data_IF_314850788595
#
_entry.id   IF_314850788595
#
_cell.length_a   1.000
_cell.length_b   1.000
_cell.length_c   1.000
_cell.angle_alpha   90.00
_cell.angle_beta   90.00
_cell.angle_gamma   90.00
#
_symmetry.space_group_name_H-M   'P 1'
#
loop_
_entity.id
_entity.type
_entity.pdbx_description
1 polymer ?
#
# COMPACT_ATOMS: atom_id res chain seq x y z
N UNK A 1 8.76 -17.34 -19.07
CA UNK A 1 7.12 -17.68 -18.99
C UNK A 1 7.08 -17.99 -17.97
N UNK A 2 7.42 -19.27 -17.64
CA UNK A 2 7.09 -19.81 -16.40
C UNK A 2 7.27 -19.36 -14.67
N UNK A 3 8.49 -18.63 -14.65
CA UNK A 3 8.79 -17.98 -13.53
C UNK A 3 7.86 -16.47 -13.54
N UNK A 4 7.47 -16.02 -14.40
CA UNK A 4 6.86 -14.51 -14.40
C UNK A 4 5.29 -15.51 -14.02
N UNK A 5 4.59 -16.24 -14.40
CA UNK A 5 3.17 -17.03 -13.96
C UNK A 5 3.41 -17.50 -12.49
N UNK A 6 4.25 -17.95 -12.45
CA UNK A 6 4.66 -18.47 -10.58
C UNK A 6 4.97 -16.98 -9.97
N UNK A 7 5.31 -15.53 -10.44
CA UNK A 7 5.87 -14.89 -9.31
C UNK A 7 4.75 -13.69 -9.27
N UNK A 8 3.73 -13.69 -10.26
CA UNK A 8 2.34 -13.07 -10.03
C UNK A 8 1.64 -13.93 -9.54
N UNK A 9 1.58 -15.00 -9.40
CA UNK A 9 0.32 -15.66 -8.60
C UNK A 9 0.79 -15.92 -7.37
N UNK A 10 2.19 -16.20 -6.84
CA UNK A 10 2.25 -16.21 -5.40
C UNK A 10 2.31 -14.44 -4.57
N UNK A 11 2.63 -13.49 -5.90
CA UNK A 11 2.13 -12.04 -4.70
C UNK A 11 0.75 -11.86 -5.22
N UNK A 12 -0.24 -12.39 -5.54
CA UNK A 12 -1.59 -12.09 -6.07
C UNK A 12 -2.34 -13.16 -4.94
N UNK A 13 -1.60 -14.36 -4.53
CA UNK A 13 -1.71 -15.15 -3.17
C UNK A 13 -1.24 -14.39 -2.16
N UNK A 14 -0.36 -13.84 -1.68
CA UNK A 14 0.47 -12.80 -0.44
C UNK A 14 -0.84 -11.61 -0.52
N UNK A 15 -1.10 -10.61 -1.45
CA UNK A 15 -2.30 -9.89 -1.86
C UNK A 15 -3.35 -9.78 -0.78
N UNK A 16 -4.41 -10.90 -1.78
CA UNK A 16 -5.21 -11.58 -1.25
C UNK A 16 -5.53 -11.85 0.41
N UNK A 17 -4.18 -12.62 0.89
CA UNK A 17 -4.21 -13.52 1.98
C UNK A 17 -4.41 -12.48 2.95
N UNK A 18 -2.89 -11.16 2.91
CA UNK A 18 -3.41 -9.67 3.95
C UNK A 18 -4.79 -9.31 3.75
N UNK A 19 -5.08 -9.05 2.65
CA UNK A 19 -6.73 -8.23 2.37
C UNK A 19 -7.27 -8.84 3.85
N UNK A 20 -7.70 -10.16 3.08
CA UNK A 20 -8.84 -11.01 3.82
C UNK A 20 -8.42 -10.59 5.25
N UNK A 21 -7.08 -10.66 5.69
CA UNK A 21 -6.16 -10.67 6.98
C UNK A 21 -6.88 -9.14 7.52
N UNK A 22 -7.04 -8.41 6.85
CA UNK A 22 -7.10 -6.69 7.27
C UNK A 22 -8.37 -6.19 7.15
N UNK A 23 -8.87 -6.65 6.42
CA UNK A 23 -10.73 -6.52 6.27
C UNK A 23 -11.40 -6.37 7.07
N UNK A 24 -11.44 -7.39 7.92
CA UNK A 24 -12.39 -7.50 8.98
C UNK A 24 -12.21 -5.85 9.76
N UNK A 25 -10.53 -5.39 10.33
CA UNK A 25 -10.25 -4.48 11.11
C UNK A 25 -10.49 -3.16 10.19
N UNK A 26 -10.45 -3.24 8.84
CA UNK A 26 -10.41 -1.87 7.78
C UNK A 26 -12.36 -1.56 8.13
N UNK A 27 -12.77 -2.63 7.92
CA UNK A 27 -14.48 -2.31 8.14
C UNK A 27 -15.54 -1.63 9.35
N UNK A 28 -14.55 -2.65 10.34
CA UNK A 28 -14.32 -1.68 11.41
C UNK A 28 -14.32 0.01 11.65
N UNK A 29 -13.46 0.32 11.25
CA UNK A 29 -12.79 1.83 11.12
C UNK A 29 -13.34 2.68 9.91
N UNK A 30 -13.85 2.31 8.98
CA UNK A 30 -14.27 2.79 7.70
C UNK A 30 -15.65 2.34 7.45
N UNK A 31 -16.78 3.04 6.87
CA UNK A 31 -17.92 2.86 6.70
C UNK A 31 -17.66 2.24 5.17
N UNK A 32 -16.29 2.92 4.04
CA UNK A 32 -15.97 2.37 2.88
C UNK A 32 -14.99 1.67 2.65
N UNK A 33 -14.94 0.39 1.92
CA UNK A 33 -13.46 -0.35 2.04
C UNK A 33 -13.31 -1.05 0.74
N UNK A 34 -12.37 -0.68 -0.10
CA UNK A 34 -11.91 -1.72 -1.16
C UNK A 34 -13.11 -0.64 -2.51
N UNK A 35 -12.70 0.40 -2.07
CA UNK A 35 -13.64 1.49 -3.28
C UNK A 35 -12.65 1.75 -4.23
N UNK A 36 -12.96 1.99 -5.29
CA UNK A 36 -12.17 2.38 -6.40
C UNK A 36 -11.67 3.59 -7.17
N UNK A 37 -12.86 4.32 -6.28
CA UNK A 37 -12.84 5.78 -6.40
C UNK A 37 -13.28 6.80 -8.21
N UNK A 38 -13.75 5.81 -8.46
CA UNK A 38 -14.20 6.29 -10.37
C UNK A 38 -15.41 5.46 -10.77
N UNK A 39 -16.36 4.55 -10.24
CA UNK A 39 -17.34 3.50 -10.54
C UNK A 39 -18.47 4.04 -9.26
N UNK A 40 -19.85 4.28 -9.97
CA UNK A 40 -20.63 4.70 -9.95
C UNK A 40 -21.60 3.57 -8.60
N UNK A 41 -21.00 2.26 -9.33
CA UNK A 41 -21.00 0.88 -8.60
C UNK A 41 -20.29 1.17 -7.58
N UNK A 42 -20.64 1.61 -6.33
CA UNK A 42 -19.49 1.02 -4.79
C UNK A 42 -19.74 -0.51 -5.02
N UNK A 43 -18.37 -1.03 -5.30
CA UNK A 43 -18.23 -2.51 -4.77
C UNK A 43 -17.26 -2.57 -3.91
N UNK A 44 -18.06 -2.34 -2.57
CA UNK A 44 -17.32 -3.15 -1.03
C UNK A 44 -16.67 -4.53 -1.29
N UNK A 45 -15.25 -4.60 -0.86
CA UNK A 45 -14.20 -5.31 -0.85
C UNK A 45 -13.48 -5.57 -2.25
N UNK A 46 -13.26 -4.79 -2.75
CA UNK A 46 -12.51 -4.81 -3.87
C UNK A 46 -10.96 -4.81 -3.48
N UNK A 47 -10.03 -5.17 -4.02
CA UNK A 47 -8.24 -4.58 -3.96
C UNK A 47 -7.87 -4.57 -5.22
N UNK A 48 -7.29 -3.51 -5.75
CA UNK A 48 -7.01 -3.39 -6.75
C UNK A 48 -5.76 -3.51 -7.31
N UNK A 49 -5.15 -3.80 -8.62
CA UNK A 49 -3.85 -4.42 -8.98
C UNK A 49 -3.48 -3.18 -9.74
N UNK A 50 -2.82 -2.88 -9.73
CA UNK A 50 -1.51 -1.76 -10.34
C UNK A 50 -0.77 -2.24 -11.44
N UNK A 51 0.17 -3.47 -10.64
CA UNK A 51 1.07 -4.24 -10.89
C UNK A 51 0.64 -5.45 -10.91
N UNK A 52 1.67 -6.66 -11.22
CA UNK A 52 2.07 -7.54 -10.82
C UNK A 52 2.54 -7.39 -9.20
N UNK A 53 2.98 -6.58 -8.95
CA UNK A 53 3.72 -6.46 -7.81
C UNK A 53 2.99 -5.14 -6.69
N UNK A 54 2.24 -4.62 -7.15
CA UNK A 54 1.56 -3.18 -6.15
C UNK A 54 -0.09 -3.78 -6.46
N UNK A 55 0.11 -3.58 -5.34
CA UNK A 55 -1.89 -3.57 -5.13
C UNK A 55 -2.24 -2.34 -4.50
N UNK A 56 -3.44 -1.86 -4.58
CA UNK A 56 -4.09 -0.50 -3.73
C UNK A 56 -5.44 -1.01 -2.65
N UNK A 57 -5.70 -0.45 -1.99
CA UNK A 57 -7.18 -0.26 -1.29
C UNK A 57 -7.30 0.74 -0.84
N UNK A 58 -8.38 1.20 -1.28
CA UNK A 58 -8.85 2.63 -0.65
C UNK A 58 -10.00 2.27 0.27
N UNK A 59 -10.02 3.14 1.37
CA UNK A 59 -10.92 3.42 2.65
C UNK A 59 -11.63 4.52 2.84
N UNK A 60 -12.43 4.90 3.01
CA UNK A 60 -13.27 6.04 3.64
C UNK A 60 -14.34 6.19 4.58
N UNK A 61 -14.91 7.16 4.97
CA UNK A 61 -16.28 7.68 5.90
C UNK A 61 -15.61 7.32 7.24
N UNK A 62 -14.24 7.56 7.69
CA UNK A 62 -13.90 7.62 8.94
C UNK A 62 -13.75 9.06 9.45
N UNK A 63 -14.39 9.61 10.52
CA UNK A 63 -14.37 11.52 10.83
C UNK A 63 -13.08 11.90 11.39
N UNK A 64 -12.19 12.53 10.72
CA UNK A 64 -10.85 12.91 10.52
C UNK A 64 -10.20 12.28 9.39
N UNK A 65 -10.30 11.90 9.01
CA UNK A 65 -9.43 10.66 7.46
C UNK A 65 -10.26 10.84 6.11
N UNK A 66 -10.25 11.65 5.58
CA UNK A 66 -10.64 12.14 4.39
C UNK A 66 -10.67 10.63 3.58
N UNK A 67 -9.48 10.45 3.90
CA UNK A 67 -9.42 9.02 2.78
C UNK A 67 -8.31 7.99 3.41
N UNK A 68 -7.96 7.14 2.94
CA UNK A 68 -6.74 6.06 3.32
C UNK A 68 -6.39 4.96 2.39
N UNK A 69 -5.12 5.67 1.69
CA UNK A 69 -4.98 4.40 0.36
C UNK A 69 -3.81 3.61 1.49
N UNK A 70 -4.13 2.10 1.34
CA UNK A 70 -3.05 1.05 1.11
C UNK A 70 -2.94 0.48 0.22
N UNK A 71 -1.11 0.73 0.17
CA UNK A 71 -0.61 0.00 -0.77
C UNK A 71 0.50 -0.94 -0.41
N UNK A 72 0.16 -2.27 -1.25
CA UNK A 72 0.88 -3.24 -0.92
C UNK A 72 2.17 -3.54 -1.96
N UNK A 73 3.33 -3.15 -1.80
CA UNK A 73 4.40 -3.17 -2.71
C UNK A 73 5.40 -4.54 -2.11
N UNK A 74 4.86 -5.59 -3.27
CA UNK A 74 5.68 -6.72 -2.83
C UNK A 74 7.11 -6.81 -4.04
N UNK A 75 7.68 -7.62 -3.29
CA UNK A 75 8.46 -7.71 -4.75
C UNK A 75 8.30 -8.34 -5.93
N UNK A 76 9.37 -7.68 -6.74
CA UNK A 76 8.89 -8.70 -8.10
C UNK A 76 9.22 -9.85 -8.79
N UNK A 77 8.49 -10.76 -8.28
CA UNK A 77 8.61 -12.46 -7.90
C UNK A 77 8.73 -12.79 -9.61
N UNK A 78 7.88 -12.04 -10.12
CA UNK A 78 7.34 -12.52 -11.79
C UNK A 78 8.43 -11.70 -12.85
N UNK A 79 9.61 -11.23 -12.46
CA UNK A 79 10.44 -10.33 -12.85
C UNK A 79 11.79 -11.01 -12.71
N UNK A 80 12.61 -12.07 -13.58
CA UNK A 80 13.98 -12.63 -13.34
C UNK A 80 14.97 -11.91 -13.19
N UNK A 81 15.10 -10.76 -13.49
CA UNK A 81 16.04 -9.74 -12.94
C UNK A 81 16.35 -9.29 -11.66
N UNK A 82 15.12 -8.86 -11.55
CA UNK A 82 14.73 -8.52 -10.15
C UNK A 82 14.91 -9.50 -8.94
N UNK A 83 14.45 -11.12 -9.41
CA UNK A 83 14.71 -11.94 -8.61
C UNK A 83 16.60 -12.32 -8.22
N UNK A 84 17.23 -11.94 -9.08
CA UNK A 84 18.30 -12.27 -8.99
C UNK A 84 19.28 -11.10 -8.20
N UNK A 85 18.70 -10.08 -8.55
CA UNK A 85 19.40 -8.63 -8.05
C UNK A 85 18.77 -9.10 -6.49
N UNK A 86 17.61 -9.56 -6.04
CA UNK A 86 17.00 -10.11 -4.72
C UNK A 86 18.00 -10.63 -3.56
N UNK A 87 19.18 -11.78 -4.48
CA UNK A 87 19.84 -12.68 -3.85
C UNK A 87 20.78 -11.52 -3.26
N UNK A 88 21.40 -10.71 -4.23
CA UNK A 88 22.65 -9.54 -3.37
C UNK A 88 22.15 -9.18 -2.54
N UNK A 89 20.95 -8.13 -2.79
CA UNK A 89 20.35 -7.55 -1.36
C UNK A 89 18.68 -7.69 -1.61
N UNK A 90 18.95 -8.43 -0.51
CA UNK A 90 17.65 -8.87 -0.11
C UNK A 90 16.36 -7.49 -0.04
N UNK A 91 15.48 -7.45 0.29
CA UNK A 91 14.08 -6.81 -0.44
C UNK A 91 13.11 -7.48 0.30
N UNK A 92 12.19 -6.64 0.97
CA UNK A 92 11.02 -7.00 2.05
C UNK A 92 9.99 -6.41 1.36
N UNK A 93 9.14 -7.31 1.35
CA UNK A 93 7.65 -6.62 0.94
C UNK A 93 7.17 -5.55 2.01
N UNK A 94 6.71 -4.50 1.55
CA UNK A 94 5.84 -3.59 2.33
C UNK A 94 4.43 -3.01 2.18
N UNK A 95 4.42 -3.08 3.24
CA UNK A 95 2.69 -1.84 3.08
C UNK A 95 2.93 -0.74 3.52
N UNK A 96 2.29 0.20 2.93
CA UNK A 96 2.56 1.68 2.97
C UNK A 96 1.06 2.13 3.14
N UNK A 97 0.72 2.66 4.08
CA UNK A 97 -0.54 3.95 4.56
C UNK A 97 -0.30 4.93 4.42
N UNK A 98 -1.18 5.46 3.38
CA UNK A 98 -1.35 6.80 3.59
C UNK A 98 -2.73 7.12 3.53
N UNK A 99 -2.62 8.62 4.72
CA UNK A 99 -3.80 9.06 5.30
C UNK A 99 -3.89 10.48 4.50
N UNK A 100 -4.81 10.82 3.86
CA UNK A 100 -5.18 11.97 3.81
C UNK A 100 -6.25 12.67 5.07
N UNK A 101 -5.29 13.84 5.90
CA UNK A 101 -6.02 14.24 6.59
C UNK A 101 -6.48 15.98 6.45
N UNK A 102 -7.18 16.31 6.78
CA UNK A 102 -7.84 17.63 6.43
C UNK A 102 -7.04 19.05 7.16
N UNK A 103 -6.58 19.52 5.56
CA UNK A 103 -5.42 20.88 6.46
C UNK A 103 -6.23 21.79 6.71
N UNK A 104 -7.57 22.00 6.88
CA UNK A 104 -8.10 23.08 7.58
C UNK A 104 -8.33 23.04 8.93
N UNK A 105 -8.19 21.68 9.82
CA UNK A 105 -8.73 21.25 11.15
C UNK A 105 -6.73 21.09 11.86
N UNK A 106 -6.04 21.26 10.99
CA UNK A 106 -4.47 20.72 11.55
C UNK A 106 -3.68 22.17 11.24
N UNK A 107 -3.20 22.22 12.69
CA UNK A 107 -1.90 23.46 12.59
C UNK A 107 -0.55 22.77 11.64
N UNK A 108 0.35 23.34 11.15
CA UNK A 108 1.30 22.95 9.95
C UNK A 108 2.48 22.71 10.84
N UNK A 109 2.79 21.49 10.96
CA UNK A 109 4.41 21.28 11.46
C UNK A 109 5.12 20.43 10.59
N UNK A 110 6.57 19.95 10.84
CA UNK A 110 7.11 19.04 10.00
C UNK A 110 7.69 17.80 11.13
N UNK A 111 7.07 16.96 11.24
CA UNK A 111 7.63 15.45 12.14
C UNK A 111 8.16 14.31 11.18
N UNK A 112 8.92 13.41 11.43
CA UNK A 112 9.28 12.28 11.22
C UNK A 112 9.96 11.63 12.09
N UNK A 113 9.35 10.15 12.27
CA UNK A 113 9.88 9.01 13.45
C UNK A 113 9.86 8.04 12.86
N UNK A 114 11.13 7.31 13.10
CA UNK A 114 11.74 5.70 12.33
C UNK A 114 12.87 5.58 12.37
N UNK A 115 13.46 4.60 11.78
CA UNK A 115 14.69 4.57 11.94
C UNK A 115 15.76 5.17 11.27
N UNK A 116 17.04 5.62 11.98
CA UNK A 116 17.74 6.57 11.31
C UNK A 116 18.17 6.60 9.84
N UNK A 117 18.51 5.68 9.39
CA UNK A 117 18.65 5.34 7.87
C UNK A 117 17.38 5.38 6.97
N UNK A 118 16.01 4.99 7.41
CA UNK A 118 14.70 5.63 6.60
C UNK A 118 14.36 6.94 6.52
N UNK A 119 14.76 7.96 8.09
CA UNK A 119 14.66 9.16 8.18
C UNK A 119 15.22 9.91 7.58
N UNK A 120 16.64 9.20 7.48
CA UNK A 120 17.49 10.20 6.84
C UNK A 120 17.22 10.25 5.24
N UNK A 121 16.54 8.95 4.42
CA UNK A 121 16.35 8.44 3.42
C UNK A 121 15.30 9.75 3.01
N UNK A 122 13.97 10.00 3.87
CA UNK A 122 12.91 10.16 3.45
C UNK A 122 13.38 11.91 3.85
N UNK A 123 13.84 12.75 4.75
CA UNK A 123 14.53 13.65 4.31
C UNK A 123 15.02 14.52 2.95
N UNK A 124 16.14 13.81 2.67
CA UNK A 124 16.34 13.99 0.93
C UNK A 124 15.70 13.58 0.12
N UNK A 125 14.40 12.65 0.27
CA UNK A 125 13.21 12.42 -0.55
C UNK A 125 12.20 13.42 -0.68
N UNK A 126 12.14 14.40 0.51
CA UNK A 126 10.65 15.31 0.54
C UNK A 126 11.23 16.45 1.06
N UNK A 127 11.31 17.84 0.20
CA UNK A 127 11.94 18.80 0.31
C UNK A 127 11.52 19.31 1.56
N UNK A 128 10.51 18.70 1.93
CA UNK A 128 9.87 19.83 3.43
C UNK A 128 10.20 19.10 4.51
N UNK A 129 10.89 18.16 4.23
CA UNK A 129 11.49 17.14 5.71
C UNK A 129 12.81 17.19 6.00
#
# INVERSE_FOLDING_TARGET
MLNYIFGRTKNRNIANKWFMDATSLLEEQFTLVGDDGTSEDLREGHMHKETDSVYTIWCSGRVGCQGMLITLKLVKRQDLIHVVMNLIRPKEDKVIIRIDVDNNEMDSFVFAIGQRKSVTKASKEKMDL
#
